data_IF_596095210724
#
_entry.id   IF_596095210724
#
_cell.length_a   1.000
_cell.length_b   1.000
_cell.length_c   1.000
_cell.angle_alpha   90.00
_cell.angle_beta   90.00
_cell.angle_gamma   90.00
#
_symmetry.space_group_name_H-M   'P 1'
#
loop_
_entity.id
_entity.type
_entity.pdbx_description
1 polymer ?
#
# COMPACT_ATOMS: atom_id res chain seq x y z
N UNK A 1 1.61 -17.07 -23.22
CA UNK A 1 -0.03 -16.71 -23.65
C UNK A 1 -0.83 -16.38 -22.66
N UNK A 2 -1.54 -15.28 -22.92
CA UNK A 2 -2.34 -14.80 -21.87
C UNK A 2 -3.82 -15.74 -21.20
N UNK A 3 -3.80 -16.86 -20.63
CA UNK A 3 -5.10 -17.82 -20.13
C UNK A 3 -6.24 -16.81 -19.59
N UNK A 4 -6.98 -18.04 -19.81
CA UNK A 4 -8.02 -17.93 -19.55
C UNK A 4 -8.61 -16.96 -18.05
N UNK A 5 -7.68 -17.80 -17.29
CA UNK A 5 -7.69 -17.04 -15.47
C UNK A 5 -6.62 -15.83 -15.48
N UNK A 6 -5.94 -14.83 -16.62
CA UNK A 6 -4.86 -14.22 -16.60
C UNK A 6 -6.33 -13.02 -17.06
N UNK A 7 -7.07 -12.90 -17.77
CA UNK A 7 -8.21 -12.01 -18.29
C UNK A 7 -9.51 -11.98 -17.31
N UNK A 8 -9.50 -13.11 -16.74
CA UNK A 8 -10.42 -12.97 -14.98
C UNK A 8 -9.77 -12.32 -14.02
N UNK A 9 -8.55 -12.36 -13.90
CA UNK A 9 -7.68 -11.24 -12.87
C UNK A 9 -7.58 -10.10 -13.30
N UNK A 10 -7.52 -9.64 -14.73
CA UNK A 10 -7.47 -8.66 -14.90
C UNK A 10 -8.54 -7.71 -14.70
N UNK A 11 -10.03 -8.43 -15.34
CA UNK A 11 -11.73 -8.20 -14.66
C UNK A 11 -11.51 -7.46 -13.74
N UNK A 12 -11.29 -8.67 -12.70
CA UNK A 12 -11.55 -8.54 -10.69
C UNK A 12 -10.54 -7.48 -10.74
N UNK A 13 -9.29 -6.90 -11.03
CA UNK A 13 -8.28 -5.92 -10.91
C UNK A 13 -8.56 -4.47 -11.19
N UNK A 14 -9.70 -4.46 -12.27
CA UNK A 14 -10.03 -3.58 -12.25
C UNK A 14 -11.85 -3.04 -12.06
N UNK A 15 -12.61 -4.10 -11.97
CA UNK A 15 -13.91 -3.84 -11.63
C UNK A 15 -14.40 -4.10 -9.99
N UNK A 16 -12.94 -4.88 -9.08
CA UNK A 16 -13.57 -4.88 -8.15
C UNK A 16 -13.22 -3.78 -6.89
N UNK A 17 -11.99 -2.85 -7.27
CA UNK A 17 -12.00 -0.95 -6.45
C UNK A 17 -13.52 -0.90 -6.75
N UNK A 18 -13.97 -0.53 -7.87
CA UNK A 18 -14.86 0.28 -8.15
C UNK A 18 -16.17 -0.37 -7.51
N UNK A 19 -16.71 -2.09 -7.24
CA UNK A 19 -17.34 -2.29 -6.25
C UNK A 19 -17.17 -2.08 -4.85
N UNK A 20 -15.97 -2.46 -4.57
CA UNK A 20 -15.42 -1.84 -3.10
C UNK A 20 -15.83 -0.30 -2.47
N UNK A 21 -15.81 0.46 -3.45
CA UNK A 21 -16.38 1.60 -3.26
C UNK A 21 -17.34 1.92 -3.12
N UNK A 22 -18.16 1.42 -4.49
CA UNK A 22 -19.42 1.56 -4.52
C UNK A 22 -20.37 0.80 -3.13
N UNK A 23 -20.16 -0.44 -2.59
CA UNK A 23 -20.01 -1.26 -1.56
C UNK A 23 -20.19 -0.53 -0.09
N UNK A 24 -18.75 0.45 0.07
CA UNK A 24 -18.66 1.05 1.09
C UNK A 24 -19.39 2.84 0.89
N UNK A 25 -20.03 2.97 0.19
CA UNK A 25 -21.28 4.51 -0.01
C UNK A 25 -22.60 4.16 -0.21
N UNK A 26 -23.02 2.64 -0.14
CA UNK A 26 -24.32 2.43 -0.12
C UNK A 26 -24.97 2.00 0.54
N UNK A 27 -23.95 1.58 2.22
CA UNK A 27 -24.83 1.10 3.58
C UNK A 27 -23.69 2.01 4.68
N UNK A 28 -24.76 3.12 5.18
CA UNK A 28 -23.89 3.44 6.44
C UNK A 28 -23.63 2.64 8.15
N UNK A 29 -23.88 1.54 8.05
CA UNK A 29 -22.92 0.60 8.53
C UNK A 29 -21.68 0.07 8.34
N UNK A 30 -21.17 0.01 7.12
CA UNK A 30 -19.81 -0.26 6.68
C UNK A 30 -18.98 0.62 6.00
N UNK A 31 -18.71 2.01 7.22
CA UNK A 31 -18.61 2.87 7.14
C UNK A 31 -16.94 2.72 7.58
N UNK A 32 -16.32 1.87 8.22
CA UNK A 32 -15.14 1.46 9.17
C UNK A 32 -14.37 1.00 8.57
N UNK A 33 -15.07 0.10 7.11
CA UNK A 33 -14.21 -0.57 6.80
C UNK A 33 -13.41 0.15 4.96
N UNK A 34 -12.51 0.94 5.13
CA UNK A 34 -11.99 1.39 4.01
C UNK A 34 -12.42 0.40 2.98
N UNK A 35 -12.45 1.10 1.27
CA UNK A 35 -12.01 0.31 0.02
C UNK A 35 -10.95 -0.38 -0.16
N UNK A 36 -10.29 0.26 0.46
CA UNK A 36 -8.65 -0.13 0.29
C UNK A 36 -8.43 -1.52 1.24
N UNK A 37 -9.49 -1.47 2.18
CA UNK A 37 -9.29 -2.78 3.07
C UNK A 37 -9.70 -3.69 2.59
N UNK A 38 -10.79 -3.41 1.98
CA UNK A 38 -11.62 -4.59 1.24
C UNK A 38 -10.80 -5.41 -0.04
N UNK A 39 -10.21 -4.37 -0.77
CA UNK A 39 -9.33 -4.93 -2.08
C UNK A 39 -8.24 -5.55 -1.25
N UNK A 40 -7.34 -5.08 0.06
CA UNK A 40 -6.71 -5.98 0.51
C UNK A 40 -7.19 -7.35 1.21
N UNK A 41 -8.20 -7.19 1.88
CA UNK A 41 -8.84 -8.69 2.51
C UNK A 41 -9.44 -9.60 1.51
N UNK A 42 -9.60 -9.21 -0.01
CA UNK A 42 -10.28 -9.94 -0.89
C UNK A 42 -9.10 -10.59 -1.87
N UNK A 43 -7.99 -9.55 -2.24
CA UNK A 43 -6.65 -9.99 -2.47
C UNK A 43 -5.95 -11.26 -1.79
N UNK A 44 -5.89 -11.21 -0.42
CA UNK A 44 -5.36 -12.03 0.86
C UNK A 44 -6.31 -13.44 0.45
N UNK A 45 -7.42 -13.42 0.53
CA UNK A 45 -8.49 -14.16 0.63
C UNK A 45 -8.24 -15.48 -0.47
N UNK A 46 -8.14 -14.68 -2.04
CA UNK A 46 -8.22 -15.11 -3.03
C UNK A 46 -6.92 -15.88 -3.33
N UNK A 47 -5.64 -15.56 -2.86
CA UNK A 47 -4.57 -15.95 -3.22
C UNK A 47 -4.10 -17.06 -2.16
N UNK A 48 -4.77 -17.17 -0.92
CA UNK A 48 -4.68 -17.90 0.32
C UNK A 48 -5.43 -19.51 -0.33
N UNK A 49 -6.78 -18.85 -0.39
CA UNK A 49 -7.90 -20.02 -0.94
C UNK A 49 -7.54 -21.17 -1.86
N UNK A 50 -6.53 -20.63 -2.30
CA UNK A 50 -5.72 -21.88 -3.89
C UNK A 50 -7.32 -21.98 -5.04
N UNK A 51 -8.32 -21.48 -4.68
CA UNK A 51 -9.50 -21.72 -5.61
C UNK A 51 -9.08 -21.08 -7.36
N UNK A 52 -8.64 -19.86 -7.25
CA UNK A 52 -8.32 -19.17 -7.99
C UNK A 52 -6.65 -19.18 -8.64
N UNK A 53 -5.98 -19.45 -9.78
CA UNK A 53 -4.85 -19.34 -10.05
C UNK A 53 -4.12 -17.84 -10.12
N UNK A 54 -3.35 -17.42 -8.93
CA UNK A 54 -3.26 -16.06 -9.00
C UNK A 54 -2.23 -15.88 -9.81
N UNK A 55 -1.91 -15.13 -10.80
CA UNK A 55 -0.75 -14.62 -11.78
C UNK A 55 0.01 -13.29 -11.07
N UNK A 56 1.18 -13.78 -10.21
CA UNK A 56 1.95 -12.89 -9.78
C UNK A 56 2.51 -11.53 -10.29
N UNK A 57 3.16 -12.03 -11.28
CA UNK A 57 3.50 -11.07 -12.18
C UNK A 57 2.53 -10.06 -12.86
N UNK A 58 1.34 -10.90 -13.34
CA UNK A 58 0.55 -9.99 -13.71
C UNK A 58 -0.22 -9.12 -12.81
N UNK A 59 -0.17 -9.44 -11.46
CA UNK A 59 -0.60 -8.25 -10.48
C UNK A 59 0.57 -7.45 -9.79
N UNK A 60 1.66 -7.58 -9.95
CA UNK A 60 2.87 -6.99 -9.92
C UNK A 60 2.79 -5.58 -11.03
N UNK A 61 2.77 -6.19 -12.22
CA UNK A 61 3.10 -5.09 -13.23
C UNK A 61 1.95 -4.34 -13.32
N UNK A 62 0.82 -4.64 -13.02
CA UNK A 62 -0.57 -3.69 -12.83
C UNK A 62 -0.52 -2.72 -11.57
N UNK A 63 -0.09 -3.37 -11.07
CA UNK A 63 0.20 -2.67 -8.95
C UNK A 63 1.11 -1.57 -9.54
N UNK A 64 2.46 -1.78 -10.30
CA UNK A 64 3.67 -0.70 -10.25
C UNK A 64 2.96 0.38 -11.83
N UNK A 65 2.32 0.05 -12.95
CA UNK A 65 1.47 0.40 -14.09
C UNK A 65 1.01 1.72 -13.11
N UNK A 66 -0.83 1.22 -12.41
CA UNK A 66 -1.39 2.08 -11.08
C UNK A 66 -0.63 3.38 -10.57
N UNK A 67 0.49 2.80 -10.03
CA UNK A 67 1.48 3.78 -9.13
C UNK A 67 1.91 4.59 -9.66
N UNK A 68 2.32 4.21 -11.37
CA UNK A 68 3.33 5.26 -12.29
C UNK A 68 2.17 6.44 -12.84
N UNK A 69 0.93 6.02 -12.98
CA UNK A 69 0.08 6.99 -12.88
C UNK A 69 -0.76 7.80 -12.01
N UNK A 70 -0.83 6.91 -10.74
CA UNK A 70 -1.12 7.86 -10.12
C UNK A 70 -0.64 8.92 -9.52
N UNK A 71 0.78 9.10 -9.35
CA UNK A 71 1.75 10.11 -8.84
C UNK A 71 1.41 11.00 -10.05
N UNK A 72 1.41 10.92 -11.14
CA UNK A 72 1.17 12.10 -11.86
C UNK A 72 -0.11 12.95 -11.86
N UNK A 73 -1.20 11.55 -11.87
CA UNK A 73 -2.66 12.62 -11.82
C UNK A 73 -3.01 13.18 -10.51
N UNK A 74 -2.05 12.55 -9.45
CA UNK A 74 -2.08 13.32 -8.02
C UNK A 74 -1.32 14.74 -8.02
N UNK A 75 -0.28 14.62 -8.57
CA UNK A 75 0.51 16.10 -8.92
C UNK A 75 -0.35 16.75 -9.63
N UNK A 76 -1.05 16.65 -10.99
CA UNK A 76 -1.96 17.05 -11.68
C UNK A 76 -3.09 17.82 -10.67
N UNK A 77 -3.24 17.24 -10.06
CA UNK A 77 -4.76 17.33 -9.19
C UNK A 77 -4.31 18.48 -7.98
N UNK A 78 -2.95 18.69 -7.70
CA UNK A 78 -2.72 19.22 -6.57
C UNK A 78 -1.91 21.06 -7.13
N UNK A 79 -2.69 21.99 -6.21
CA UNK A 79 -2.29 23.40 -6.60
C UNK A 79 -1.04 23.74 -6.00
N UNK A 80 -0.29 23.62 -6.70
CA UNK A 80 1.28 23.83 -6.80
C UNK A 80 1.49 25.06 -5.68
N UNK A 81 0.74 25.91 -5.84
CA UNK A 81 0.66 27.68 -5.83
C UNK A 81 -0.16 27.60 -4.20
N UNK A 82 -0.84 27.07 -3.79
CA UNK A 82 -1.09 26.91 -2.81
C UNK A 82 -0.37 26.20 -1.69
N UNK A 83 0.43 24.94 -2.53
CA UNK A 83 1.23 23.88 -1.99
C UNK A 83 2.35 24.42 -1.08
N UNK A 84 3.05 25.38 -1.96
CA UNK A 84 4.32 26.00 -1.49
C UNK A 84 3.94 26.91 -0.89
N UNK A 85 2.84 27.40 -0.29
CA UNK A 85 2.53 28.58 0.97
C UNK A 85 2.89 27.28 2.18
N UNK A 86 2.10 25.91 1.80
CA UNK A 86 1.78 25.32 3.18
C UNK A 86 3.29 24.37 2.75
N UNK A 87 3.99 24.18 2.49
CA UNK A 87 4.83 23.12 1.77
C UNK A 87 5.71 23.11 3.63
N UNK A 88 6.21 24.16 4.15
CA UNK A 88 6.94 24.07 5.06
C UNK A 88 6.46 23.69 6.60
N UNK A 89 5.09 23.82 6.72
CA UNK A 89 4.27 23.17 7.64
C UNK A 89 4.32 21.99 7.50
N UNK A 90 3.93 21.56 6.19
CA UNK A 90 3.94 20.23 5.96
C UNK A 90 4.85 19.63 5.94
N UNK A 91 5.94 19.54 5.34
CA UNK A 91 7.60 19.04 5.56
C UNK A 91 7.39 19.20 7.42
N UNK A 92 7.73 19.97 7.67
CA UNK A 92 8.27 20.23 9.49
C UNK A 92 6.79 18.70 9.97
N UNK A 93 5.68 18.81 9.60
CA UNK A 93 4.65 17.83 10.48
C UNK A 93 5.07 16.13 9.95
N UNK A 94 5.29 16.27 8.26
CA UNK A 94 5.76 14.94 7.84
C UNK A 94 7.67 14.74 8.60
N UNK A 95 8.02 15.58 8.86
CA UNK A 95 9.63 15.23 9.29
C UNK A 95 9.36 14.63 10.72
N UNK A 96 8.73 15.26 11.58
CA UNK A 96 8.13 14.74 12.95
C UNK A 96 7.45 13.51 12.99
N UNK A 97 6.62 13.18 11.79
CA UNK A 97 6.37 11.55 11.66
C UNK A 97 7.21 11.19 10.88
N UNK A 98 8.19 11.31 10.55
CA UNK A 98 9.51 10.18 10.07
C UNK A 98 10.07 9.97 11.62
N UNK A 99 10.62 10.82 12.03
CA UNK A 99 10.85 10.76 13.12
C UNK A 99 10.59 9.98 13.93
N UNK A 100 9.17 10.14 14.38
CA UNK A 100 8.36 9.42 15.52
C UNK A 100 8.31 7.94 14.52
N UNK A 101 8.10 7.43 13.58
CA UNK A 101 7.96 6.26 12.82
C UNK A 101 9.52 5.09 12.75
N UNK A 102 10.59 6.16 12.58
CA UNK A 102 11.82 5.61 13.13
C UNK A 102 12.09 4.79 14.54
N UNK A 103 11.52 6.26 15.26
CA UNK A 103 11.63 6.16 16.76
C UNK A 103 10.81 4.68 17.26
N UNK A 104 9.52 4.54 16.97
CA UNK A 104 8.35 3.83 17.34
C UNK A 104 9.39 2.20 16.74
N UNK A 105 9.54 2.14 15.27
CA UNK A 105 10.32 1.06 15.05
C UNK A 105 11.17 0.41 15.31
N UNK A 106 12.11 1.46 15.81
CA UNK A 106 13.52 1.04 16.60
C UNK A 106 13.00 0.35 18.33
N UNK A 107 11.78 1.05 18.85
CA UNK A 107 11.54 0.16 19.92
C UNK A 107 11.41 -0.87 19.98
N UNK A 108 10.52 -0.99 19.07
CA UNK A 108 9.85 -2.28 18.05
C UNK A 108 10.70 -3.06 18.14
N UNK A 109 11.86 -3.14 17.29
CA UNK A 109 12.71 -3.73 16.85
C UNK A 109 13.66 -4.62 18.76
N UNK A 110 13.68 -3.09 19.54
CA UNK A 110 14.65 -3.55 20.68
C UNK A 110 13.60 -4.40 21.79
N UNK A 111 12.28 -4.71 21.85
CA UNK A 111 11.02 -5.46 22.24
C UNK A 111 11.46 -6.94 21.92
N UNK A 112 11.24 -6.78 20.67
CA UNK A 112 11.86 -8.35 20.01
C UNK A 112 12.78 -8.73 19.39
N UNK A 113 13.57 -7.95 19.90
CA UNK A 113 15.22 -8.89 19.01
C UNK A 113 15.54 -10.09 19.50
N UNK A 114 15.01 -10.84 20.58
CA UNK A 114 15.01 -12.49 20.77
C UNK A 114 13.69 -12.94 20.66
N UNK A 115 12.54 -12.59 20.16
CA UNK A 115 12.01 -13.38 19.53
C UNK A 115 11.69 -13.33 18.35
N UNK A 116 11.95 -12.69 17.45
CA UNK A 116 12.20 -12.25 15.82
C UNK A 116 13.56 -12.66 15.43
N UNK A 117 14.03 -13.48 14.40
CA UNK A 117 15.25 -13.38 13.52
C UNK A 117 14.64 -12.02 12.57
N UNK A 118 15.88 -11.55 12.33
CA UNK A 118 15.77 -10.78 11.07
C UNK A 118 15.20 -9.59 11.55
N UNK A 119 14.66 -8.94 12.71
CA UNK A 119 13.72 -7.97 13.04
C UNK A 119 14.41 -6.48 12.60
N UNK A 120 15.42 -6.58 12.28
CA UNK A 120 16.30 -4.92 11.72
C UNK A 120 15.59 -5.26 10.33
N UNK A 121 15.40 -6.32 10.06
CA UNK A 121 14.99 -5.81 8.13
C UNK A 121 13.20 -5.23 8.35
N UNK A 122 12.41 -6.12 8.95
CA UNK A 122 11.12 -6.16 9.17
C UNK A 122 11.38 -4.20 9.88
N UNK A 123 11.96 -3.74 11.17
CA UNK A 123 11.91 -2.70 10.95
C UNK A 123 12.14 -1.48 10.58
N UNK A 124 12.87 -1.83 9.37
CA UNK A 124 13.52 -1.15 8.12
C UNK A 124 12.45 -0.88 6.78
N UNK A 125 11.83 -2.27 6.73
CA UNK A 125 10.58 -1.74 6.38
C UNK A 125 9.18 -1.52 6.88
N UNK A 126 9.11 -1.33 8.13
CA UNK A 126 8.13 -0.54 9.06
C UNK A 126 7.80 1.25 8.58
N UNK A 127 9.33 1.77 8.58
CA UNK A 127 9.61 2.84 8.73
C UNK A 127 9.71 3.18 7.21
N UNK A 128 9.98 2.40 6.10
CA UNK A 128 9.24 2.18 4.92
C UNK A 128 8.13 2.59 4.64
N UNK A 129 7.15 2.01 5.45
CA UNK A 129 5.58 1.91 5.28
C UNK A 129 5.29 3.63 5.79
N UNK A 130 5.61 3.97 6.82
CA UNK A 130 5.07 5.28 7.36
C UNK A 130 5.77 6.59 6.50
N UNK A 131 6.91 6.14 5.82
CA UNK A 131 7.49 7.29 4.98
C UNK A 131 7.06 7.63 3.66
N UNK A 132 6.79 6.21 3.18
CA UNK A 132 6.03 6.03 1.91
C UNK A 132 5.20 4.82 1.27
N UNK A 133 4.88 4.45 2.72
CA UNK A 133 3.27 3.58 2.08
C UNK A 133 4.02 2.40 1.57
N UNK A 134 2.98 0.93 1.38
CA UNK A 134 3.72 -0.01 0.63
C UNK A 134 4.08 -0.24 0.12
N UNK A 135 4.26 0.64 -0.93
CA UNK A 135 5.75 0.98 -1.89
C UNK A 135 6.65 0.82 -1.35
N UNK A 136 6.96 2.10 -0.96
CA UNK A 136 8.57 2.36 0.09
C UNK A 136 8.83 0.89 1.41
N UNK A 137 8.07 0.37 0.99
CA UNK A 137 7.84 -0.55 2.35
C UNK A 137 8.59 -2.26 1.10
N UNK A 138 8.06 -2.43 0.66
CA UNK A 138 7.93 -3.14 -0.07
C UNK A 138 9.47 -2.80 -1.48
N UNK A 139 10.30 -1.92 -1.57
CA UNK A 139 11.49 -1.74 -2.15
C UNK A 139 12.66 -1.66 -1.28
N UNK A 140 12.29 -1.68 0.31
CA UNK A 140 13.40 -1.87 1.45
C UNK A 140 13.61 -3.33 1.49
N UNK A 141 12.02 -3.87 1.19
CA UNK A 141 12.30 -5.24 0.99
C UNK A 141 13.00 -6.15 0.27
N UNK A 142 12.86 -5.66 -0.93
CA UNK A 142 13.83 -6.52 -1.92
C UNK A 142 14.91 -5.92 -1.97
N UNK A 143 15.81 -4.74 -1.44
CA UNK A 143 16.96 -4.34 -1.15
C UNK A 143 17.59 -4.83 -0.19
N UNK A 144 16.65 -5.31 0.54
CA UNK A 144 17.53 -6.31 2.01
C UNK A 144 17.53 -7.66 1.25
N UNK A 145 17.28 -8.37 0.42
CA UNK A 145 16.92 -9.47 0.14
C UNK A 145 15.61 -10.21 0.78
#
# INVERSE_FOLDING_TARGET
>A
MITGSDLLQLVLLIFFPLLAQRLSSWKSGWKWLSPVVQCYAIGILLRNSGFFPVNELLAETFRDLSILLAIPLLLFSTDLRRWWKEARKATLAFGLCVVSGVVASMLWALVFRYSLPDIWRIAGMLVGVYTGGTPNMNAIGLALG
#
